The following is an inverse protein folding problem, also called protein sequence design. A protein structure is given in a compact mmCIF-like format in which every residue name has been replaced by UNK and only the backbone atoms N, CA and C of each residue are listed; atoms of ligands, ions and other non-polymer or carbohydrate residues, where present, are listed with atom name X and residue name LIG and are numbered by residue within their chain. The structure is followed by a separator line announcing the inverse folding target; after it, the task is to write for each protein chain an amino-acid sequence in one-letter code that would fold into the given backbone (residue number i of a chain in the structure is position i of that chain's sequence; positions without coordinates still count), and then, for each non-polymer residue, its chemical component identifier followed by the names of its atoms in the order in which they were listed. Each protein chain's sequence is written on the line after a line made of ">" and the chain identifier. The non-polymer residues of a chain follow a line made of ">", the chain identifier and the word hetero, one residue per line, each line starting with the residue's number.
data_IF_248130735312
#
_entry.id   IF_248130735312
#
_cell.length_a   1.000
_cell.length_b   1.000
_cell.length_c   1.000
_cell.angle_alpha   90.00
_cell.angle_beta   90.00
_cell.angle_gamma   90.00
#
_symmetry.space_group_name_H-M   'P 1'
#
loop_
_entity.id
_entity.type
_entity.pdbx_description
1 polymer ?
#
# COMPACT_ATOMS: atom_id res chain seq x y z
N UNK A 1 -44.17 29.18 71.89
CA UNK A 1 -44.50 30.88 71.78
C UNK A 1 -43.98 31.56 71.77
N UNK A 2 -44.05 32.87 70.96
CA UNK A 2 -44.37 32.64 69.66
C UNK A 2 -44.17 33.35 68.48
N UNK A 3 -45.03 34.22 67.05
CA UNK A 3 -46.22 33.82 66.67
C UNK A 3 -45.42 33.34 65.23
N UNK A 4 -46.31 32.83 64.42
CA UNK A 4 -47.39 32.80 63.76
C UNK A 4 -47.49 34.08 62.64
N UNK A 5 -47.68 33.81 61.06
CA UNK A 5 -48.80 33.74 60.63
C UNK A 5 -48.95 33.84 59.20
N UNK A 6 -49.57 32.51 58.27
CA UNK A 6 -50.27 32.27 57.40
C UNK A 6 -49.93 32.98 55.85
N UNK A 7 -50.68 32.06 54.69
CA UNK A 7 -51.04 32.53 53.30
C UNK A 7 -49.85 32.07 52.25
N UNK A 8 -50.09 31.42 51.23
CA UNK A 8 -51.56 31.09 50.76
C UNK A 8 -50.54 29.86 49.27
N UNK A 9 -51.57 29.30 48.95
CA UNK A 9 -51.01 28.35 47.59
C UNK A 9 -51.57 29.46 46.52
N UNK A 10 -50.58 29.29 45.73
CA UNK A 10 -51.11 29.17 44.04
C UNK A 10 -50.56 28.63 42.79
N UNK A 11 -50.49 27.91 42.34
CA UNK A 11 -50.25 27.53 41.16
C UNK A 11 -49.47 28.62 40.26
N UNK A 12 -48.69 28.69 39.32
CA UNK A 12 -48.61 29.27 37.97
C UNK A 12 -46.99 29.59 38.02
N UNK A 13 -45.67 28.61 37.36
CA UNK A 13 -44.92 28.92 37.00
C UNK A 13 -44.24 27.56 36.04
N UNK A 14 -44.87 27.34 35.41
CA UNK A 14 -44.32 26.43 34.04
C UNK A 14 -43.26 27.16 33.07
N UNK A 15 -42.36 26.21 33.04
CA UNK A 15 -41.10 26.89 31.65
C UNK A 15 -39.97 27.62 32.02
N UNK A 16 -39.39 27.28 31.69
CA UNK A 16 -37.83 27.47 31.53
C UNK A 16 -36.46 27.74 32.20
N UNK A 17 -36.17 26.75 32.44
CA UNK A 17 -34.65 26.30 32.81
C UNK A 17 -34.13 25.03 32.45
N UNK A 18 -33.58 25.75 31.35
CA UNK A 18 -33.04 24.40 30.43
C UNK A 18 -32.04 25.03 29.20
N UNK A 19 -30.96 25.45 28.65
CA UNK A 19 -29.74 24.91 28.20
C UNK A 19 -29.08 26.01 28.24
N UNK A 20 -28.22 26.01 29.03
CA UNK A 20 -26.91 26.72 28.95
C UNK A 20 -25.53 25.72 29.72
N UNK A 21 -25.11 24.87 29.19
CA UNK A 21 -23.60 24.09 29.63
C UNK A 21 -23.55 23.16 28.92
N UNK A 22 -23.94 22.60 27.64
CA UNK A 22 -23.46 21.70 27.19
C UNK A 22 -22.62 21.95 25.38
N UNK A 23 -22.83 22.87 25.42
CA UNK A 23 -22.89 23.47 24.14
C UNK A 23 -20.90 23.58 23.92
N UNK A 24 -20.16 23.82 24.89
CA UNK A 24 -18.93 24.11 24.45
C UNK A 24 -17.76 22.96 24.35
N UNK A 25 -18.47 21.50 24.86
CA UNK A 25 -16.90 20.61 24.37
C UNK A 25 -17.32 19.61 23.55
N UNK A 26 -18.54 19.49 22.73
CA UNK A 26 -19.12 19.46 21.64
C UNK A 26 -18.13 20.10 20.32
N UNK A 27 -18.04 21.05 20.24
CA UNK A 27 -17.46 22.33 19.18
C UNK A 27 -16.04 22.04 18.96
N UNK A 28 -14.96 21.61 20.33
CA UNK A 28 -13.85 21.25 20.45
C UNK A 28 -13.68 19.89 19.55
N UNK A 29 -14.59 18.77 19.83
CA UNK A 29 -14.13 17.42 18.81
C UNK A 29 -14.56 17.42 17.77
N UNK A 30 -15.41 17.99 17.76
CA UNK A 30 -15.92 18.17 15.73
C UNK A 30 -14.53 19.29 15.18
N UNK A 31 -13.98 20.01 15.31
CA UNK A 31 -13.07 20.93 15.19
C UNK A 31 -11.45 19.74 14.97
N UNK A 32 -11.33 18.93 15.78
CA UNK A 32 -10.59 17.90 15.70
C UNK A 32 -10.87 17.09 14.57
N UNK A 33 -11.49 16.62 13.98
CA UNK A 33 -12.13 15.78 12.97
C UNK A 33 -12.74 16.61 11.54
N UNK A 34 -11.99 17.89 11.58
CA UNK A 34 -12.54 18.62 10.31
C UNK A 34 -11.11 19.07 9.66
N UNK A 35 -9.92 18.91 10.68
CA UNK A 35 -8.76 19.29 10.39
C UNK A 35 -7.92 17.99 9.44
N UNK A 36 -8.31 17.10 9.27
CA UNK A 36 -7.94 16.04 8.60
C UNK A 36 -8.40 15.35 7.26
N UNK A 37 -9.11 16.78 7.11
CA UNK A 37 -10.10 16.24 5.34
C UNK A 37 -9.62 17.09 4.77
N UNK A 38 -9.27 17.97 4.50
CA UNK A 38 -8.74 19.27 3.57
C UNK A 38 -7.89 18.46 2.35
N UNK A 39 -7.01 17.51 2.69
CA UNK A 39 -5.92 17.30 1.71
C UNK A 39 -6.84 16.06 0.90
N UNK A 40 -7.12 15.61 1.29
CA UNK A 40 -7.99 14.40 1.11
C UNK A 40 -9.29 15.30 -0.12
N UNK A 41 -9.73 16.07 0.35
CA UNK A 41 -10.82 16.86 -0.44
C UNK A 41 -9.68 17.14 -1.37
N UNK A 42 -8.99 18.13 -1.63
CA UNK A 42 -8.14 18.95 -2.57
C UNK A 42 -7.39 17.50 -3.52
N UNK A 43 -6.86 16.79 -2.78
CA UNK A 43 -6.89 16.10 -3.97
C UNK A 43 -7.94 15.06 -4.45
N UNK A 44 -8.91 14.85 -4.09
CA UNK A 44 -10.49 15.10 -5.03
C UNK A 44 -10.50 15.48 -6.16
N UNK A 45 -10.58 17.15 -5.03
CA UNK A 45 -10.65 18.30 -6.14
C UNK A 45 -9.71 18.45 -7.72
N UNK A 46 -8.44 17.91 -7.31
CA UNK A 46 -7.73 17.92 -8.07
C UNK A 46 -7.97 17.14 -9.35
N UNK A 47 -8.13 15.68 -8.52
CA UNK A 47 -8.68 14.40 -9.46
C UNK A 47 -9.89 14.76 -10.01
N UNK A 48 -10.46 15.08 -10.05
CA UNK A 48 -11.80 15.81 -10.79
C UNK A 48 -11.71 16.67 -11.62
N UNK A 49 -10.54 17.92 -11.31
CA UNK A 49 -10.55 18.21 -12.56
C UNK A 49 -9.57 17.93 -13.01
N UNK A 50 -8.59 16.96 -13.10
CA UNK A 50 -7.57 15.98 -14.35
C UNK A 50 -8.41 14.90 -14.74
N UNK A 51 -9.20 14.33 -14.10
CA UNK A 51 -10.39 13.54 -15.26
C UNK A 51 -11.19 14.12 -16.49
N UNK A 52 -11.45 15.49 -16.53
CA UNK A 52 -12.42 15.34 -18.03
C UNK A 52 -11.04 15.60 -19.15
N UNK A 53 -10.13 15.71 -18.57
CA UNK A 53 -9.22 15.67 -20.00
C UNK A 53 -8.54 14.33 -20.79
N UNK A 54 -8.45 13.21 -19.42
CA UNK A 54 -8.29 11.70 -19.83
C UNK A 54 -9.22 10.46 -19.99
N UNK A 55 -9.69 10.62 -21.78
CA UNK A 55 -10.84 9.34 -21.95
C UNK A 55 -10.04 8.08 -21.49
N UNK A 56 -8.72 8.23 -21.14
CA UNK A 56 -8.23 6.42 -20.94
C UNK A 56 -8.10 6.29 -19.44
N UNK A 57 -8.05 6.86 -18.47
CA UNK A 57 -7.59 6.84 -17.17
C UNK A 57 -9.04 6.21 -16.30
N UNK A 58 -10.31 6.72 -16.78
CA UNK A 58 -11.40 6.60 -15.97
C UNK A 58 -12.08 5.10 -16.33
N UNK A 59 -12.19 4.57 -17.71
CA UNK A 59 -12.23 3.10 -17.89
C UNK A 59 -11.40 2.28 -16.65
N UNK A 60 -10.23 2.02 -16.53
CA UNK A 60 -9.22 1.58 -15.38
C UNK A 60 -10.06 1.79 -13.69
N UNK A 61 -10.30 3.00 -13.34
CA UNK A 61 -10.75 2.88 -12.56
C UNK A 61 -12.03 3.21 -12.40
N UNK A 62 -12.99 2.74 -12.84
CA UNK A 62 -14.25 2.39 -12.77
C UNK A 62 -14.76 0.94 -12.41
N UNK A 63 -13.75 0.22 -13.54
CA UNK A 63 -13.02 -1.50 -13.76
C UNK A 63 -12.90 -1.48 -11.92
N UNK A 64 -11.77 -1.16 -11.91
CA UNK A 64 -11.44 -1.18 -10.25
C UNK A 64 -12.32 -1.06 -9.39
N UNK A 65 -12.78 0.05 -9.22
CA UNK A 65 -14.36 0.66 -7.95
C UNK A 65 -15.18 -0.95 -8.69
N UNK A 66 -15.56 -1.05 -9.56
CA UNK A 66 -16.25 -2.74 -9.88
C UNK A 66 -15.88 -3.67 -8.99
N UNK A 67 -14.58 -3.75 -8.33
CA UNK A 67 -14.08 -5.09 -8.13
C UNK A 67 -13.82 -4.75 -6.70
N UNK A 68 -14.44 -3.80 -6.00
CA UNK A 68 -14.57 -3.35 -4.11
C UNK A 68 -15.97 -4.53 -3.45
N UNK A 69 -16.59 -4.71 -4.30
CA UNK A 69 -17.82 -5.29 -3.99
C UNK A 69 -17.16 -7.12 -3.51
N UNK A 70 -16.28 -7.43 -2.82
CA UNK A 70 -16.25 -8.94 -1.76
C UNK A 70 -14.82 -8.90 -1.67
N UNK A 71 -14.84 -9.16 0.36
CA UNK A 71 -14.25 -9.12 0.83
C UNK A 71 -14.19 -10.08 2.33
N UNK A 72 -14.46 -11.16 2.22
CA UNK A 72 -14.62 -12.02 3.93
C UNK A 72 -13.45 -13.02 3.61
N UNK A 73 -12.80 -13.10 4.77
CA UNK A 73 -11.71 -13.67 4.22
C UNK A 73 -11.32 -15.30 4.35
N UNK A 74 -10.58 -15.44 2.96
CA UNK A 74 -9.63 -17.24 3.53
C UNK A 74 -8.62 -17.07 2.40
N UNK A 75 -7.67 -17.90 2.61
CA UNK A 75 -6.45 -18.32 2.50
C UNK A 75 -6.26 -17.98 0.51
N UNK A 76 -5.89 -17.42 0.08
CA UNK A 76 -5.01 -17.67 -1.65
C UNK A 76 -6.11 -18.22 -2.62
N UNK A 77 -6.93 -17.30 -2.66
CA UNK A 77 -7.94 -18.06 -3.64
C UNK A 77 -8.89 -16.99 -4.79
N UNK A 78 -7.61 -16.10 -5.34
CA UNK A 78 -8.48 -15.10 -5.87
C UNK A 78 -7.74 -15.27 -7.11
N UNK A 79 -6.83 -15.49 -7.16
CA UNK A 79 -5.71 -15.48 -8.98
C UNK A 79 -6.22 -16.85 -9.72
N UNK A 80 -5.71 -17.67 -8.64
CA UNK A 80 -5.30 -19.20 -9.24
C UNK A 80 -6.88 -20.18 -9.15
N UNK A 81 -7.13 -20.63 -10.07
CA UNK A 81 -8.59 -21.66 -10.00
C UNK A 81 -8.05 -23.15 -9.91
N UNK A 82 -9.44 -23.64 -9.43
CA UNK A 82 -8.81 -24.90 -9.12
C UNK A 82 -7.80 -26.13 -8.53
N UNK A 83 -7.43 -25.31 -7.23
CA UNK A 83 -6.27 -25.70 -6.33
C UNK A 83 -5.13 -25.53 -6.40
N UNK A 84 -4.65 -24.83 -7.90
CA UNK A 84 -3.61 -24.47 -8.99
C UNK A 84 -2.96 -23.09 -7.77
N UNK A 85 -1.71 -23.07 -7.91
CA UNK A 85 -1.07 -22.17 -6.99
C UNK A 85 0.25 -21.30 -7.67
N UNK A 86 0.22 -19.99 -7.42
CA UNK A 86 0.72 -18.92 -8.32
C UNK A 86 2.82 -19.26 -8.39
N UNK A 87 3.25 -19.08 -9.41
CA UNK A 87 4.56 -19.78 -9.65
C UNK A 87 5.51 -18.61 -10.61
N UNK A 88 6.49 -17.79 -10.33
CA UNK A 88 6.75 -17.12 -11.07
C UNK A 88 6.84 -17.22 -13.11
N UNK A 89 6.65 -16.04 -13.38
CA UNK A 89 6.89 -16.14 -15.32
C UNK A 89 8.41 -16.16 -15.40
N UNK A 90 8.87 -17.10 -16.66
CA UNK A 90 10.72 -17.25 -16.00
C UNK A 90 11.04 -15.90 -17.15
N UNK A 91 10.11 -15.11 -17.29
CA UNK A 91 10.40 -13.69 -18.18
C UNK A 91 9.89 -12.59 -18.09
N UNK A 92 9.77 -12.64 -16.31
CA UNK A 92 8.44 -11.45 -15.93
C UNK A 92 9.17 -10.21 -14.85
N UNK A 93 10.76 -11.13 -14.59
CA UNK A 93 11.29 -10.29 -13.72
C UNK A 93 12.23 -9.23 -14.15
N UNK A 94 12.55 -9.03 -15.61
CA UNK A 94 13.08 -7.96 -16.76
C UNK A 94 11.43 -6.65 -17.36
N UNK A 95 10.95 -7.43 -16.98
CA UNK A 95 9.45 -6.43 -17.22
C UNK A 95 8.98 -5.55 -16.06
N UNK A 96 9.23 -5.73 -15.04
CA UNK A 96 9.19 -5.26 -13.74
C UNK A 96 9.68 -2.96 -13.89
N UNK A 97 8.34 -2.56 -13.94
CA UNK A 97 9.17 -0.83 -13.91
C UNK A 97 8.19 -0.44 -12.12
N UNK A 98 8.91 0.80 -12.29
CA UNK A 98 8.50 1.34 -11.52
C UNK A 98 8.74 3.19 -11.90
N UNK A 99 7.66 3.89 -11.45
CA UNK A 99 7.32 5.15 -12.09
C UNK A 99 6.83 6.04 -10.96
N UNK A 100 7.06 5.80 -9.48
CA UNK A 100 7.61 6.70 -8.54
C UNK A 100 6.26 6.62 -8.07
N UNK A 101 5.71 8.01 -6.95
CA UNK A 101 4.67 7.90 -6.12
C UNK A 101 3.58 8.26 -7.02
N UNK A 102 2.71 7.64 -7.04
CA UNK A 102 1.25 7.60 -7.77
C UNK A 102 1.06 6.92 -8.99
N UNK A 103 -0.09 6.98 -9.34
CA UNK A 103 -0.42 6.02 -10.47
C UNK A 103 -0.04 6.58 -11.79
N UNK A 104 0.41 5.18 -12.78
CA UNK A 104 1.16 5.72 -13.92
C UNK A 104 0.15 7.36 -14.83
N UNK A 105 0.86 7.84 -15.31
CA UNK A 105 0.51 9.67 -15.62
C UNK A 105 -0.02 10.35 -14.92
N UNK A 106 -0.18 9.91 -13.57
CA UNK A 106 -0.15 11.03 -11.89
C UNK A 106 0.76 10.89 -11.11
N UNK A 107 1.80 11.37 -11.64
CA UNK A 107 3.08 11.09 -10.29
C UNK A 107 2.61 12.43 -9.71
N UNK A 108 2.51 11.96 -7.74
CA UNK A 108 2.64 12.67 -6.83
C UNK A 108 3.82 13.76 -6.87
N UNK A 109 4.14 14.65 -6.81
CA UNK A 109 5.43 15.57 -6.29
C UNK A 109 5.47 15.19 -4.97
N UNK A 110 6.78 14.83 -4.40
CA UNK A 110 6.83 14.54 -2.93
C UNK A 110 8.39 14.78 -3.03
N UNK A 111 9.08 15.64 -1.84
CA UNK A 111 10.65 16.19 -1.84
C UNK A 111 11.36 15.42 -1.19
N UNK A 112 10.56 14.81 0.08
CA UNK A 112 10.99 13.66 1.30
C UNK A 112 11.96 12.80 0.92
N UNK A 113 12.18 12.62 -0.19
CA UNK A 113 12.59 11.15 -0.81
C UNK A 113 11.71 9.60 -0.43
N UNK A 114 10.73 10.23 -0.44
CA UNK A 114 9.84 8.78 -0.44
C UNK A 114 9.82 7.96 -1.76
N UNK A 115 9.87 8.43 -3.08
CA UNK A 115 9.75 7.96 -4.08
C UNK A 115 10.85 6.92 -4.23
N UNK A 116 11.70 6.40 -3.32
CA UNK A 116 12.48 4.76 -3.08
C UNK A 116 11.51 4.15 -2.39
N UNK A 117 10.29 4.35 -1.69
CA UNK A 117 9.11 3.48 -1.24
C UNK A 117 8.58 3.23 -1.44
N UNK A 118 8.22 4.34 -2.99
CA UNK A 118 7.00 4.05 -3.96
C UNK A 118 7.78 3.36 -5.11
N UNK A 119 8.97 3.32 -5.42
CA UNK A 119 10.09 2.44 -6.30
C UNK A 119 9.41 0.97 -5.85
N UNK A 120 9.67 0.74 -4.69
CA UNK A 120 9.95 -0.98 -4.27
C UNK A 120 8.25 -1.16 -3.63
N UNK A 121 7.32 -0.04 -3.54
CA UNK A 121 6.38 -0.45 -3.90
C UNK A 121 5.44 -1.13 -5.00
N UNK A 122 5.89 -0.32 -6.49
CA UNK A 122 5.40 -1.20 -7.50
C UNK A 122 6.15 -2.17 -7.77
N UNK A 123 7.14 -2.59 -7.80
CA UNK A 123 7.83 -3.83 -7.76
C UNK A 123 7.38 -4.86 -7.09
N UNK A 124 7.40 -4.52 -5.92
CA UNK A 124 6.62 -5.26 -4.85
C UNK A 124 5.35 -6.03 -5.24
N UNK A 125 4.90 -5.42 -5.94
CA UNK A 125 3.02 -5.65 -6.60
C UNK A 125 3.23 -6.79 -7.88
N UNK A 126 4.51 -6.36 -8.57
CA UNK A 126 5.27 -7.08 -9.94
C UNK A 126 5.76 -8.39 -9.43
N UNK A 127 6.43 -8.54 -8.16
CA UNK A 127 6.99 -9.59 -7.66
C UNK A 127 5.82 -11.07 -7.83
N UNK A 128 5.91 -11.99 -8.43
CA UNK A 128 4.81 -13.12 -8.38
C UNK A 128 4.94 -13.89 -6.37
N UNK A 129 3.91 -14.35 -6.14
CA UNK A 129 3.57 -14.83 -5.02
C UNK A 129 3.78 -13.81 -3.96
N UNK A 130 4.09 -12.58 -3.81
CA UNK A 130 3.99 -11.85 -2.64
C UNK A 130 2.32 -11.27 -2.16
N UNK A 131 2.24 -10.58 -1.38
CA UNK A 131 1.02 -10.65 -0.96
C UNK A 131 0.81 -9.48 -0.70
N UNK A 132 -0.42 -8.44 -1.07
CA UNK A 132 -0.73 -7.26 -1.03
C UNK A 132 -0.42 -6.42 0.69
N UNK A 133 -1.05 -7.65 1.60
CA UNK A 133 -0.08 -7.35 3.09
C UNK A 133 1.06 -6.85 3.27
N UNK A 134 2.28 -7.75 2.89
CA UNK A 134 3.33 -7.83 2.52
C UNK A 134 3.79 -6.50 1.92
N UNK A 135 3.27 -6.80 0.77
CA UNK A 135 3.62 -5.23 0.49
C UNK A 135 3.54 -3.80 1.00
N UNK A 136 2.24 -3.97 1.42
CA UNK A 136 2.01 -2.56 2.32
C UNK A 136 2.55 -2.34 3.82
N UNK A 137 3.22 -3.20 4.01
CA UNK A 137 4.16 -4.01 5.51
C UNK A 137 5.21 -3.26 4.92
N UNK A 138 6.10 -3.70 3.85
CA UNK A 138 7.15 -3.35 3.57
C UNK A 138 7.33 -1.83 3.16
N UNK A 139 6.04 -1.01 2.27
CA UNK A 139 5.78 0.07 2.24
C UNK A 139 6.24 1.21 3.21
N UNK A 140 4.70 0.94 4.06
CA UNK A 140 4.63 1.87 5.82
C UNK A 140 6.08 1.50 6.58
N UNK A 141 6.86 0.52 6.42
CA UNK A 141 7.95 0.34 6.85
C UNK A 141 9.18 1.30 6.51
N UNK A 142 9.54 1.07 5.31
CA UNK A 142 10.32 2.14 4.34
C UNK A 142 10.03 3.36 4.25
N UNK A 143 8.58 3.88 4.27
CA UNK A 143 8.27 5.44 4.88
C UNK A 143 8.48 5.82 5.38
N UNK A 144 8.34 4.80 6.79
CA UNK A 144 8.62 5.20 8.36
C UNK A 144 10.14 5.77 8.05
N UNK A 145 11.32 4.72 7.98
CA UNK A 145 12.37 4.64 7.79
C UNK A 145 13.08 6.10 7.36
N UNK A 146 12.38 6.00 5.72
CA UNK A 146 12.93 7.85 5.14
C UNK A 146 12.24 8.75 5.90
N UNK A 147 11.39 9.14 6.63
CA UNK A 147 10.64 10.10 7.47
C UNK A 147 12.11 10.26 9.13
N UNK A 148 12.69 9.47 9.40
CA UNK A 148 13.31 10.02 10.43
C UNK A 148 14.16 11.01 9.90
N UNK A 149 14.81 11.03 8.93
CA UNK A 149 16.39 11.69 8.36
C UNK A 149 15.59 12.22 7.00
N UNK A 150 13.83 12.88 6.62
CA UNK A 150 13.92 13.17 5.24
C UNK A 150 15.00 14.01 4.52
N UNK A 151 14.74 14.22 3.03
CA UNK A 151 16.07 14.39 1.94
C UNK A 151 15.65 16.06 2.42
N UNK A 152 14.31 16.44 2.67
CA UNK A 152 13.89 17.89 2.94
C UNK A 152 13.04 17.74 3.99
N UNK A 153 12.54 19.01 4.67
CA UNK A 153 11.36 19.68 5.21
C UNK A 153 11.57 18.64 6.59
N UNK A 154 10.31 19.13 7.47
CA UNK A 154 10.17 18.31 8.88
C UNK A 154 10.10 16.87 8.93
N UNK A 155 10.76 16.36 10.16
CA UNK A 155 9.98 14.65 9.91
C UNK A 155 8.31 14.32 9.80
N UNK A 156 8.05 15.68 10.37
CA UNK A 156 6.09 15.66 10.50
C UNK A 156 5.59 15.36 9.16
N UNK A 157 6.39 16.71 8.38
CA UNK A 157 5.82 16.80 7.09
C UNK A 157 5.51 15.54 6.11
N UNK A 158 7.10 15.22 6.44
CA UNK A 158 7.58 13.68 5.41
C UNK A 158 6.37 12.60 6.23
N UNK A 159 5.80 12.35 7.23
CA UNK A 159 5.00 11.56 7.94
C UNK A 159 3.37 11.70 8.00
N UNK A 160 3.32 13.00 7.16
CA UNK A 160 1.86 13.48 6.81
C UNK A 160 1.62 12.77 5.46
N UNK A 161 2.52 12.84 4.68
CA UNK A 161 2.78 12.60 2.89
C UNK A 161 2.73 11.42 3.48
N UNK A 162 3.43 10.52 3.86
CA UNK A 162 3.62 9.03 3.87
C UNK A 162 2.40 8.28 4.27
N UNK A 163 1.93 8.65 5.05
CA UNK A 163 0.34 8.17 5.95
C UNK A 163 -0.26 8.63 4.65
N UNK A 164 -0.22 9.23 3.72
CA UNK A 164 -1.63 9.73 2.80
C UNK A 164 -1.16 8.74 2.02
N UNK A 165 -0.08 8.37 1.36
CA UNK A 165 -0.08 7.30 0.82
C UNK A 165 -0.05 5.83 0.71
N UNK A 166 0.06 5.88 2.14
CA UNK A 166 0.16 4.11 2.74
C UNK A 166 -0.89 3.94 3.11
N UNK A 167 -2.13 5.57 3.11
CA UNK A 167 -3.98 5.16 3.23
C UNK A 167 -4.45 4.77 2.30
N UNK A 168 -4.05 5.21 0.75
CA UNK A 168 -4.33 5.23 -0.13
C UNK A 168 -4.65 3.65 -1.38
N UNK A 169 -3.15 3.10 -0.36
CA UNK A 169 -2.73 2.62 -1.22
C UNK A 169 -3.37 0.92 -0.12
N UNK A 170 -3.65 0.90 0.75
CA UNK A 170 -4.30 0.16 1.43
C UNK A 170 -5.81 0.01 1.29
N UNK A 171 -6.19 1.26 0.60
CA UNK A 171 -7.68 1.47 0.28
C UNK A 171 -7.93 1.05 -0.90
N UNK A 172 -7.06 1.12 -2.18
CA UNK A 172 -7.20 1.02 -3.54
C UNK A 172 -6.20 -0.24 -3.93
N UNK A 173 -5.08 -0.23 -3.15
CA UNK A 173 -3.97 -1.30 -4.15
C UNK A 173 -4.64 -2.79 -4.17
N UNK A 174 -4.81 -3.14 -3.22
CA UNK A 174 -5.65 -4.72 -3.73
C UNK A 174 -5.98 -4.98 -5.39
N UNK A 175 -6.97 -3.81 -5.74
CA UNK A 175 -7.48 -4.30 -7.49
C UNK A 175 -6.16 -4.26 -8.03
N UNK A 176 -4.92 -3.10 -8.02
CA UNK A 176 -3.98 -3.43 -8.83
C UNK A 176 -2.77 -4.30 -8.65
N UNK A 177 -2.59 -4.54 -7.26
CA UNK A 177 -1.70 -6.16 -6.34
C UNK A 177 -2.50 -7.07 -7.39
N UNK A 178 -3.48 -7.77 -7.25
CA UNK A 178 -4.16 -8.40 -8.26
C UNK A 178 -4.12 -8.87 -9.67
N UNK A 179 -4.24 -7.17 -10.32
CA UNK A 179 -3.82 -7.17 -12.01
C UNK A 179 -2.34 -7.61 -12.22
N UNK A 180 -1.66 -6.75 -10.96
CA UNK A 180 -0.22 -7.25 -11.66
C UNK A 180 0.34 -8.61 -11.37
N UNK A 181 -0.22 -9.61 -10.12
CA UNK A 181 -0.27 -10.71 -9.82
C UNK A 181 -0.67 -12.05 -11.07
N UNK A 182 -1.79 -11.30 -11.62
CA UNK A 182 -2.09 -11.89 -13.24
C UNK A 182 -0.90 -11.89 -14.37
N UNK A 183 -0.17 -10.84 -14.13
CA UNK A 183 0.74 -10.45 -15.51
C UNK A 183 2.04 -11.14 -15.13
N UNK A 184 2.28 -11.17 -13.66
CA UNK A 184 3.24 -11.74 -13.06
C UNK A 184 3.59 -13.25 -12.84
N UNK A 185 2.60 -14.13 -12.82
CA UNK A 185 2.43 -15.14 -12.30
C UNK A 185 1.51 -16.04 -13.69
N UNK A 186 2.19 -17.30 -13.34
CA UNK A 186 1.75 -18.74 -13.92
C UNK A 186 0.52 -19.52 -12.54
N UNK A 187 -0.24 -19.89 -13.13
CA UNK A 187 -1.20 -21.12 -12.59
C UNK A 187 -0.56 -22.41 -12.19
N UNK A 188 0.01 -23.08 -11.85
CA UNK A 188 0.38 -24.29 -12.13
C UNK A 188 -0.10 -25.36 -10.50
N UNK A 189 0.15 -26.58 -11.13
CA UNK A 189 -0.44 -27.87 -10.17
C UNK A 189 0.53 -27.94 -8.85
N UNK A 190 0.73 -28.22 -7.59
CA UNK A 190 1.11 -28.31 -6.51
C UNK A 190 2.40 -29.36 -6.72
N UNK A 191 2.34 -30.55 -7.50
CA UNK A 191 3.42 -31.33 -7.85
C UNK A 191 4.60 -30.65 -8.95
N UNK A 192 4.34 -28.86 -9.63
CA UNK A 192 5.04 -28.67 -11.20
C UNK A 192 5.51 -27.70 -10.18
N UNK A 193 5.02 -27.14 -9.27
CA UNK A 193 5.72 -25.56 -8.02
C UNK A 193 7.32 -26.09 -7.98
N UNK A 194 7.46 -26.79 -7.38
CA UNK A 194 9.20 -27.39 -6.85
C UNK A 194 10.18 -27.20 -7.97
N UNK A 195 9.95 -27.66 -9.41
CA UNK A 195 10.53 -27.15 -10.57
C UNK A 195 10.50 -25.99 -11.17
N UNK A 196 9.42 -25.55 -10.91
CA UNK A 196 9.52 -23.71 -11.36
C UNK A 196 10.05 -23.04 -10.53
N UNK A 197 9.82 -23.37 -9.37
CA UNK A 197 10.83 -21.96 -7.79
C UNK A 197 12.26 -22.49 -8.63
N UNK A 198 12.67 -23.75 -8.27
CA UNK A 198 13.93 -23.92 -8.60
C UNK A 198 14.30 -23.39 -9.87
N UNK A 199 13.96 -23.98 -11.00
CA UNK A 199 14.38 -23.54 -12.33
C UNK A 199 14.57 -21.28 -12.96
N UNK A 200 13.24 -20.98 -11.81
CA UNK A 200 13.15 -19.94 -11.84
C UNK A 200 14.14 -18.97 -11.20
N UNK A 201 14.91 -19.54 -9.75
CA UNK A 201 15.83 -18.69 -8.81
C UNK A 201 17.07 -19.38 -9.22
N UNK A 202 17.62 -20.50 -10.37
CA UNK A 202 18.65 -20.88 -10.74
C UNK A 202 18.89 -19.74 -12.17
N UNK A 203 17.93 -19.55 -12.96
CA UNK A 203 17.92 -18.74 -13.85
C UNK A 203 18.49 -17.54 -13.18
N UNK A 204 17.90 -16.85 -12.30
CA UNK A 204 18.16 -15.58 -12.12
C UNK A 204 19.68 -15.69 -11.27
N UNK A 205 19.80 -16.72 -10.74
CA UNK A 205 21.28 -16.24 -9.98
C UNK A 205 22.50 -16.69 -10.92
N UNK A 206 22.02 -17.47 -12.02
CA UNK A 206 22.75 -17.54 -13.32
C UNK A 206 23.31 -16.43 -14.10
N UNK A 207 22.12 -15.65 -14.24
CA UNK A 207 22.36 -14.51 -14.93
C UNK A 207 22.94 -12.95 -13.85
N UNK A 208 22.46 -12.93 -12.85
CA UNK A 208 23.14 -12.02 -11.84
C UNK A 208 23.50 -12.13 -10.72
N UNK A 209 24.30 -13.52 -10.16
CA UNK A 209 24.89 -14.27 -9.55
C UNK A 209 25.61 -15.07 -10.12
N UNK A 210 26.57 -15.54 -11.40
CA UNK A 210 26.97 -16.26 -11.99
C UNK A 210 28.08 -16.96 -10.95
N UNK A 211 28.91 -16.52 -10.30
CA UNK A 211 29.59 -17.23 -9.52
C UNK A 211 28.92 -17.78 -8.54
N UNK A 212 27.87 -18.01 -7.85
CA UNK A 212 27.37 -18.08 -6.39
C UNK A 212 26.24 -19.23 -6.94
N UNK A 213 25.70 -19.70 -8.24
CA UNK A 213 24.81 -20.48 -8.89
C UNK A 213 25.05 -21.68 -8.55
N UNK A 214 25.38 -22.41 -7.88
CA UNK A 214 25.54 -23.80 -7.29
C UNK A 214 23.85 -24.49 -7.02
N UNK A 215 23.67 -25.61 -7.76
CA UNK A 215 22.59 -26.08 -7.52
C UNK A 215 22.09 -26.10 -6.02
N UNK A 216 23.40 -26.46 -5.27
CA UNK A 216 23.24 -26.78 -3.68
C UNK A 216 22.16 -25.14 -3.32
N UNK A 217 23.54 -24.20 -3.51
CA UNK A 217 22.59 -22.77 -2.75
C UNK A 217 21.22 -22.37 -3.44
N UNK A 218 20.58 -22.63 -4.01
CA UNK A 218 19.26 -22.80 -5.10
C UNK A 218 18.45 -23.59 -4.18
N UNK A 219 18.90 -24.62 -3.57
CA UNK A 219 17.99 -25.83 -3.09
C UNK A 219 17.62 -25.34 -1.54
N UNK A 220 18.94 -24.95 -1.07
CA UNK A 220 18.98 -24.57 0.34
C UNK A 220 18.55 -23.04 0.84
N UNK A 221 18.29 -22.50 -0.66
CA UNK A 221 17.79 -20.92 -0.26
C UNK A 221 15.86 -21.57 -0.09
N UNK A 222 15.80 -21.93 -1.60
CA UNK A 222 14.95 -22.72 -1.63
C UNK A 222 13.81 -23.34 -0.43
N UNK A 223 14.69 -23.99 0.18
CA UNK A 223 14.19 -24.87 1.68
C UNK A 223 13.84 -24.21 2.61
N UNK A 224 14.86 -22.92 3.22
CA UNK A 224 14.93 -21.80 3.97
C UNK A 224 13.58 -21.02 3.49
N UNK A 225 13.18 -20.43 2.29
CA UNK A 225 11.97 -19.75 2.07
C UNK A 225 10.90 -20.45 1.58
N UNK A 226 10.30 -21.58 1.85
CA UNK A 226 9.06 -22.45 1.49
C UNK A 226 8.05 -22.04 1.84
N UNK A 227 6.98 -21.77 1.35
CA UNK A 227 6.32 -20.80 1.04
C UNK A 227 6.11 -20.06 1.24
N UNK A 228 7.19 -19.05 0.87
CA UNK A 228 7.57 -17.22 1.09
C UNK A 228 8.12 -17.05 -0.03
N UNK A 229 8.25 -17.83 -1.02
CA UNK A 229 8.96 -17.44 -2.32
C UNK A 229 8.75 -16.42 -3.09
N UNK A 230 8.03 -15.54 -2.53
CA UNK A 230 7.72 -14.52 -2.91
C UNK A 230 8.68 -13.17 -2.33
N UNK A 231 8.23 -13.07 -1.10
CA UNK A 231 9.03 -12.58 -0.53
C UNK A 231 10.60 -13.10 -0.56
N UNK A 232 10.85 -13.70 -0.50
CA UNK A 232 12.06 -14.42 -1.35
C UNK A 232 12.65 -13.33 -2.79
N UNK A 233 11.80 -13.52 -3.73
CA UNK A 233 12.06 -12.78 -4.93
C UNK A 233 12.11 -11.25 -4.94
N UNK A 234 11.29 -10.85 -3.95
CA UNK A 234 11.06 -9.22 -3.86
C UNK A 234 12.27 -8.93 -3.00
N UNK A 235 13.26 -10.05 -2.19
CA UNK A 235 14.38 -9.58 -1.97
C UNK A 235 15.68 -9.71 -3.02
N UNK A 236 15.39 -10.59 -3.66
CA UNK A 236 16.71 -10.43 -4.68
C UNK A 236 16.19 -9.33 -5.74
N UNK A 237 15.11 -8.73 -5.94
CA UNK A 237 15.04 -7.63 -6.26
C UNK A 237 15.12 -6.21 -6.30
N UNK A 238 15.10 -6.43 -4.21
CA UNK A 238 16.36 -5.32 -4.00
C UNK A 238 17.29 -4.96 -4.15
N UNK A 239 17.76 -6.25 -4.25
CA UNK A 239 19.57 -6.65 -4.32
C UNK A 239 20.12 -5.92 -5.83
N UNK A 240 19.27 -6.65 -6.47
CA UNK A 240 19.48 -6.68 -7.98
C UNK A 240 18.22 -5.85 -8.67
N UNK A 241 17.48 -5.58 -8.34
CA UNK A 241 16.20 -4.97 -9.67
C UNK A 241 17.08 -3.56 -10.09
N UNK A 242 18.40 -3.24 -9.90
CA UNK A 242 18.63 -1.81 -10.30
C UNK A 242 19.39 -2.10 -11.55
N UNK A 243 19.63 -3.09 -11.86
CA UNK A 243 20.27 -4.14 -13.14
C UNK A 243 18.91 -4.78 -14.06
N UNK A 244 17.69 -4.44 -13.95
CA UNK A 244 16.64 -4.44 -14.58
C UNK A 244 15.24 -4.08 -14.60
N UNK A 245 14.81 -3.68 -13.71
CA UNK A 245 13.85 -2.60 -13.38
C UNK A 245 13.88 -1.55 -14.10
N UNK A 246 12.40 -1.18 -14.97
CA UNK A 246 12.63 0.06 -15.65
C UNK A 246 12.20 1.60 -14.88
N UNK A 247 13.18 2.20 -14.77
CA UNK A 247 12.47 3.29 -14.34
C UNK A 247 12.24 4.59 -15.34
N UNK A 248 11.19 4.95 -14.93
CA UNK A 248 10.08 5.44 -15.61
C UNK A 248 10.10 6.91 -15.54
N UNK A 249 11.17 7.51 -16.40
CA UNK A 249 11.51 8.90 -16.05
C UNK A 249 11.82 9.62 -14.53
N UNK A 250 12.31 8.44 -13.59
CA UNK A 250 12.59 8.71 -12.44
C UNK A 250 14.03 8.47 -11.96
N UNK A 251 14.45 8.16 -10.67
CA UNK A 251 15.84 7.94 -10.57
C UNK A 251 15.94 6.53 -10.08
N UNK A 252 16.74 5.67 -10.51
CA UNK A 252 16.88 4.26 -10.45
C UNK A 252 17.13 3.78 -9.06
N UNK A 253 16.62 4.46 -7.93
CA UNK A 253 16.59 4.18 -6.68
C UNK A 253 15.77 3.32 -5.54
N UNK A 254 16.09 2.31 -4.78
CA UNK A 254 15.31 1.71 -3.92
C UNK A 254 15.70 1.88 -2.81
N UNK A 255 14.46 1.89 -1.81
CA UNK A 255 15.29 2.26 -0.45
C UNK A 255 15.97 0.66 0.33
N UNK A 256 17.45 0.79 0.50
CA UNK A 256 18.08 0.20 0.92
C UNK A 256 17.58 0.12 2.35
N UNK A 257 17.81 -1.13 2.94
CA UNK A 257 17.53 -1.07 4.46
C UNK A 257 19.20 -1.11 5.09
N UNK A 258 20.22 -1.53 4.21
CA UNK A 258 21.16 -1.34 5.02
C UNK A 258 21.88 -2.50 5.68
N UNK A 259 21.24 -3.69 5.64
CA UNK A 259 21.70 -5.53 5.91
C UNK A 259 21.40 -6.06 5.38
N UNK A 260 22.36 -6.51 4.46
CA UNK A 260 22.43 -8.15 4.19
C UNK A 260 22.91 -8.69 4.90
#
# INVERSE_FOLDING_TARGET
>A
CPAERHGSRSHSEILVMGAMSLGRTVLALCALVAAGNDVLASMMGELQKNMEKDKGGMGGLLDMLGSMQEGGGKKNSGMCKGGKQPAPKMDHHDKMSANGCGPQGMQIKESFGLYKCCNGHDVCFSVCGTSHAFCEKEFSSCMKKICKKPLSGSPKECKNQANMFSQLTKALGRGFHAKSQEMSCDCLKAEDLPSRHRAYLQGFFQQYNESQASDELVDDVLARWKGREGDLYFSLVKTYGKNFVRFDDIKAEFHDDGEL
#
